data_IF_191276124316
#
_entry.id   IF_191276124316
#
_cell.length_a   1.000
_cell.length_b   1.000
_cell.length_c   1.000
_cell.angle_alpha   90.00
_cell.angle_beta   90.00
_cell.angle_gamma   90.00
#
_symmetry.space_group_name_H-M   'P 1'
#
loop_
_entity.id
_entity.type
_entity.pdbx_description
1 polymer ?
#
# COMPACT_ATOMS: atom_id res chain seq x y z
N UNK A 1 1.01 -22.19 -20.22
CA UNK A 1 1.31 -21.04 -19.55
C UNK A 1 0.96 -21.57 -18.14
N UNK A 2 2.54 -20.98 -17.45
CA UNK A 2 2.71 -21.35 -16.47
C UNK A 2 3.40 -19.89 -16.02
N UNK A 3 2.86 -19.02 -15.07
CA UNK A 3 2.62 -17.69 -14.51
C UNK A 3 2.90 -18.64 -13.32
N UNK A 4 4.57 -19.08 -13.56
CA UNK A 4 4.75 -19.88 -11.70
C UNK A 4 5.57 -18.36 -10.99
N UNK A 5 4.86 -17.49 -10.72
CA UNK A 5 4.57 -16.67 -10.08
C UNK A 5 4.43 -16.43 -8.38
N UNK A 6 5.08 -17.81 -8.37
CA UNK A 6 4.85 -18.25 -6.65
C UNK A 6 5.32 -17.54 -6.05
N UNK A 7 4.48 -16.42 -5.50
CA UNK A 7 5.04 -15.29 -4.74
C UNK A 7 5.16 -15.91 -3.12
N UNK A 8 6.65 -16.31 -2.73
CA UNK A 8 7.39 -16.83 -1.43
C UNK A 8 6.10 -15.88 -0.44
N UNK A 9 6.11 -14.59 -0.74
CA UNK A 9 5.73 -13.55 1.05
C UNK A 9 4.28 -13.15 0.62
N UNK A 10 3.75 -14.36 1.39
CA UNK A 10 1.87 -14.32 1.94
C UNK A 10 1.81 -13.36 2.50
N UNK A 11 1.08 -12.36 2.71
CA UNK A 11 0.32 -12.05 3.83
C UNK A 11 -0.62 -12.16 4.39
N UNK A 12 -0.56 -12.89 5.86
CA UNK A 12 -1.25 -13.24 6.63
C UNK A 12 -2.79 -12.90 6.93
N UNK A 13 -2.83 -11.06 6.94
CA UNK A 13 -4.04 -10.60 7.37
C UNK A 13 -4.90 -10.39 5.76
N UNK A 14 -4.84 -10.70 4.51
CA UNK A 14 -5.79 -10.52 3.29
C UNK A 14 -5.47 -11.92 2.64
N UNK A 15 -4.14 -12.43 2.60
CA UNK A 15 -3.83 -13.24 1.77
C UNK A 15 -2.89 -13.03 0.82
N UNK A 16 -2.76 -11.20 0.37
CA UNK A 16 -2.17 -11.03 -1.20
C UNK A 16 -0.68 -11.54 -0.82
N UNK A 17 -0.08 -12.08 -1.82
CA UNK A 17 1.15 -12.25 -1.93
C UNK A 17 2.01 -11.57 -2.64
N UNK A 18 3.31 -11.30 -2.49
CA UNK A 18 4.15 -10.65 -2.93
C UNK A 18 5.75 -11.07 -3.20
N UNK A 19 6.58 -11.02 -4.39
CA UNK A 19 7.34 -11.75 -5.12
C UNK A 19 8.53 -11.40 -4.39
N UNK A 20 8.63 -10.14 -3.16
CA UNK A 20 9.85 -9.69 -2.36
C UNK A 20 9.18 -9.47 -1.37
N UNK A 21 10.15 -9.09 -0.06
CA UNK A 21 9.82 -9.31 1.38
C UNK A 21 9.56 -7.77 1.71
N UNK A 22 10.16 -7.19 1.18
CA UNK A 22 10.30 -5.47 1.32
C UNK A 22 8.68 -4.68 0.88
N UNK A 23 8.08 -5.66 -0.20
CA UNK A 23 6.88 -5.51 -0.41
C UNK A 23 5.64 -5.58 0.37
N UNK A 24 6.08 -6.99 0.78
CA UNK A 24 4.98 -7.27 1.81
C UNK A 24 5.36 -6.62 2.98
N UNK A 25 6.48 -6.42 3.56
CA UNK A 25 6.66 -5.42 4.51
C UNK A 25 5.98 -3.81 4.64
N UNK A 26 6.47 -3.25 3.64
CA UNK A 26 5.65 -2.56 3.30
C UNK A 26 3.97 -2.43 3.13
N UNK A 27 3.59 -3.63 2.51
CA UNK A 27 2.31 -3.94 2.77
C UNK A 27 1.60 -4.14 4.31
N UNK A 28 2.33 -5.17 5.23
CA UNK A 28 1.87 -5.04 6.49
C UNK A 28 1.66 -4.07 7.24
N UNK A 29 2.23 -2.51 6.61
CA UNK A 29 2.13 -1.27 6.99
C UNK A 29 1.02 -0.63 6.88
N UNK A 30 0.39 -1.47 5.88
CA UNK A 30 -1.08 -0.28 5.62
C UNK A 30 -1.74 -1.55 6.77
N UNK A 31 -2.13 -2.54 6.87
CA UNK A 31 -2.61 -3.16 7.96
C UNK A 31 -2.66 -2.96 9.30
N UNK A 32 -1.18 -2.71 9.52
CA UNK A 32 -1.34 -1.62 10.56
C UNK A 32 -1.38 -0.06 10.88
N UNK A 33 -2.73 0.60 10.51
CA UNK A 33 -3.08 1.91 10.44
C UNK A 33 -2.82 2.20 11.60
N UNK A 34 -1.47 2.73 12.15
CA UNK A 34 -0.92 3.02 13.29
C UNK A 34 0.00 4.02 12.32
N UNK A 35 0.07 3.99 10.89
CA UNK A 35 0.72 5.19 10.21
C UNK A 35 -0.22 6.06 9.87
N UNK A 36 0.41 7.78 10.04
CA UNK A 36 -0.43 8.48 9.80
C UNK A 36 -1.07 8.96 8.37
N UNK A 37 -2.79 8.72 8.09
CA UNK A 37 -3.24 8.58 6.58
C UNK A 37 -3.35 9.61 6.80
N UNK A 38 -2.76 10.16 4.96
CA UNK A 38 -2.72 11.82 4.74
C UNK A 38 -4.01 12.03 3.75
N UNK A 39 -4.56 12.69 4.79
CA UNK A 39 -6.04 12.55 4.27
C UNK A 39 -5.92 14.12 3.42
N UNK A 40 -6.27 14.28 2.41
CA UNK A 40 -7.15 15.48 0.93
C UNK A 40 -7.99 16.30 1.68
N UNK A 41 -7.90 18.04 2.01
CA UNK A 41 -8.88 18.52 2.41
C UNK A 41 -9.97 19.05 1.25
N UNK A 42 -9.73 18.71 0.61
CA UNK A 42 -10.69 18.83 -0.74
C UNK A 42 -11.81 18.14 -1.00
N UNK A 43 -11.24 16.48 -1.19
CA UNK A 43 -12.00 15.66 -1.24
C UNK A 43 -11.95 14.70 -0.86
N UNK A 44 -11.52 14.50 0.51
CA UNK A 44 -11.51 13.65 1.89
C UNK A 44 -10.98 12.27 1.31
N UNK A 45 -9.91 12.31 0.16
CA UNK A 45 -9.37 10.76 -0.15
C UNK A 45 -8.16 10.69 0.81
N UNK A 46 -7.96 9.10 1.63
CA UNK A 46 -6.97 8.90 2.04
C UNK A 46 -5.51 8.38 1.47
N UNK A 47 -4.47 8.68 1.45
CA UNK A 47 -3.50 8.45 1.74
C UNK A 47 -2.41 7.60 2.42
N UNK A 48 -1.92 6.64 2.13
CA UNK A 48 -0.88 5.79 3.10
C UNK A 48 0.75 6.67 2.56
N UNK A 49 0.48 7.97 2.03
CA UNK A 49 1.82 8.68 1.92
C UNK A 49 1.63 10.00 1.35
N UNK A 50 2.71 11.05 1.99
CA UNK A 50 3.15 12.47 1.68
C UNK A 50 3.13 12.89 0.52
N UNK A 51 3.84 11.93 -0.44
CA UNK A 51 4.02 11.86 -1.75
C UNK A 51 3.07 11.74 -2.91
N UNK A 52 2.24 10.44 -2.29
CA UNK A 52 0.70 10.57 -2.69
C UNK A 52 -0.09 11.54 -2.95
N UNK A 53 -0.16 12.42 -1.15
CA UNK A 53 -1.18 13.10 -1.38
C UNK A 53 -0.46 14.39 -2.41
N UNK A 54 0.77 14.77 -2.10
CA UNK A 54 1.33 15.87 -2.87
C UNK A 54 1.22 15.60 -4.54
N UNK A 55 1.20 14.42 -5.18
CA UNK A 55 0.94 13.93 -6.38
C UNK A 55 -0.57 14.27 -6.76
N UNK A 56 -1.04 13.73 -6.14
CA UNK A 56 -2.68 14.24 -6.04
C UNK A 56 -3.22 15.48 -5.61
N UNK A 57 -2.77 16.30 -5.04
CA UNK A 57 -2.87 17.67 -4.93
C UNK A 57 -2.49 18.84 -6.22
N UNK A 58 -1.65 18.14 -6.91
CA UNK A 58 -1.22 18.47 -7.73
C UNK A 58 -2.37 18.31 -9.32
N UNK A 59 -3.21 17.52 -9.08
CA UNK A 59 -3.96 17.43 -10.08
C UNK A 59 -5.15 17.73 -9.80
N UNK A 60 -5.24 18.42 -8.75
CA UNK A 60 -6.52 19.14 -7.80
C UNK A 60 -7.09 20.02 -8.41
#
# INVERSE_FOLDING_TARGET
MIHTGEKPYGCLVCGKSSLRKQDLQSHMVNHDMSRPVYHCTICSKDFLSKLGLKLHMRNH
#
